data_IF_566451757535
#
_entry.id   IF_566451757535
#
_cell.length_a   1.000
_cell.length_b   1.000
_cell.length_c   1.000
_cell.angle_alpha   90.00
_cell.angle_beta   90.00
_cell.angle_gamma   90.00
#
_symmetry.space_group_name_H-M   'P 1'
#
loop_
_entity.id
_entity.type
_entity.pdbx_description
1 polymer ?
#
# COMPACT_ATOMS: atom_id res chain seq x y z
N UNK A 1 12.61 -2.85 17.56
CA UNK A 1 11.63 -3.23 16.49
C UNK A 1 10.44 -1.93 16.25
N UNK A 2 10.11 -1.69 15.27
CA UNK A 2 9.13 -0.77 15.28
C UNK A 2 7.16 -1.34 14.84
N UNK A 3 6.93 -1.42 15.90
CA UNK A 3 5.23 -1.84 15.96
C UNK A 3 4.62 -1.04 14.86
N UNK A 4 3.69 -1.94 13.95
CA UNK A 4 2.78 -1.56 12.69
C UNK A 4 1.47 -2.40 12.76
N UNK A 5 0.69 -2.14 12.41
CA UNK A 5 -0.17 -2.86 11.95
C UNK A 5 -0.81 -2.70 10.49
N UNK A 6 -1.74 -3.83 10.08
CA UNK A 6 -2.21 -3.97 8.80
C UNK A 6 -3.12 -4.15 8.30
N UNK A 7 -4.34 -3.00 7.99
CA UNK A 7 -5.41 -3.24 8.15
C UNK A 7 -5.76 -3.14 6.19
N UNK A 8 -7.12 -3.64 6.26
CA UNK A 8 -7.44 -3.66 4.69
C UNK A 8 -7.93 -2.47 3.96
N UNK A 9 -7.12 -2.29 3.05
CA UNK A 9 -7.23 -1.40 2.29
C UNK A 9 -8.38 -1.10 1.08
N UNK A 10 -8.78 0.38 0.80
CA UNK A 10 -9.66 0.55 0.33
C UNK A 10 -8.99 1.47 -1.36
N UNK A 11 -8.00 1.51 -1.42
CA UNK A 11 -7.05 1.90 -2.45
C UNK A 11 -7.86 1.39 -4.01
N UNK A 12 -8.22 2.00 -4.87
CA UNK A 12 -8.55 1.60 -6.10
C UNK A 12 -7.24 1.08 -7.50
N UNK A 13 -6.65 1.40 -7.09
CA UNK A 13 -4.95 1.14 -7.94
C UNK A 13 -5.10 -0.32 -7.67
N UNK A 14 -5.23 -1.11 -6.23
CA UNK A 14 -4.87 -2.38 -6.14
C UNK A 14 -6.58 -3.14 -5.97
N UNK A 15 -6.39 -4.61 -6.05
CA UNK A 15 -7.31 -5.59 -6.48
C UNK A 15 -8.25 -5.90 -4.96
N UNK A 16 -9.25 -5.28 -5.28
CA UNK A 16 -10.01 -5.71 -3.65
C UNK A 16 -9.64 -7.16 -3.38
N UNK A 17 -9.64 -7.40 -2.03
CA UNK A 17 -9.74 -8.59 -1.05
C UNK A 17 -8.02 -8.63 -0.99
N UNK A 18 -7.13 -8.09 -1.78
CA UNK A 18 -5.65 -8.13 -2.17
C UNK A 18 -4.93 -6.82 -1.90
N UNK A 19 -5.27 -6.16 -1.19
CA UNK A 19 -4.89 -4.71 -0.41
C UNK A 19 -5.10 -4.13 0.77
N UNK A 20 -3.47 -3.83 1.19
CA UNK A 20 -3.86 -2.96 2.50
C UNK A 20 -3.01 -2.10 3.20
N UNK A 21 -3.23 -1.36 4.07
CA UNK A 21 -2.94 0.03 4.71
C UNK A 21 -1.96 -0.76 5.19
N UNK A 22 -0.66 0.33 5.58
CA UNK A 22 0.11 0.04 7.14
C UNK A 22 0.02 1.34 7.66
N UNK A 23 -0.01 0.70 9.23
CA UNK A 23 -0.23 1.70 9.79
C UNK A 23 0.88 2.08 11.17
N UNK A 24 1.33 2.90 11.62
CA UNK A 24 2.14 2.74 12.47
C UNK A 24 1.81 4.03 13.17
N UNK A 25 1.75 3.67 14.93
CA UNK A 25 0.70 4.64 16.08
C UNK A 25 -0.05 5.00 15.63
N UNK A 26 -1.35 4.33 15.27
CA UNK A 26 -2.21 4.74 14.16
C UNK A 26 -2.72 5.45 13.48
N UNK A 27 -1.46 5.94 12.53
CA UNK A 27 -1.33 6.76 11.42
C UNK A 27 -0.99 6.01 10.14
N UNK A 28 -1.92 6.16 9.24
CA UNK A 28 -1.80 5.19 7.85
C UNK A 28 -0.16 5.91 7.12
N UNK A 29 0.80 5.28 7.15
CA UNK A 29 1.75 5.04 6.47
C UNK A 29 1.94 4.95 5.22
N UNK A 30 0.73 4.36 4.00
CA UNK A 30 1.04 3.80 3.43
C UNK A 30 0.51 2.80 2.82
N UNK A 31 0.58 2.10 1.85
CA UNK A 31 -0.11 0.40 1.33
C UNK A 31 0.84 -0.37 0.48
N UNK A 32 0.02 -1.37 0.22
CA UNK A 32 0.58 -2.70 -0.45
C UNK A 32 -0.83 -3.52 -1.35
N UNK A 33 -0.50 -4.19 -2.06
CA UNK A 33 -0.94 -4.97 -2.81
C UNK A 33 -0.92 -5.92 -4.56
N UNK A 34 -1.83 -6.12 -4.65
CA UNK A 34 -2.00 -6.45 -6.19
C UNK A 34 -2.60 -5.41 -6.65
N UNK A 35 -1.81 -4.91 -8.23
CA UNK A 35 -2.46 -3.89 -8.82
C UNK A 35 -3.73 -4.73 -9.55
N UNK A 36 -4.71 -3.80 -9.51
CA UNK A 36 -6.09 -3.70 -10.07
C UNK A 36 -5.70 -3.90 -11.45
N UNK A 37 -6.61 -5.07 -11.93
CA UNK A 37 -6.06 -5.72 -13.79
C UNK A 37 -6.39 -4.06 -15.02
N UNK A 38 -7.25 -3.42 -14.45
CA UNK A 38 -7.42 -2.00 -15.01
C UNK A 38 -5.96 -1.41 -15.17
N UNK A 39 -4.96 -1.35 -14.13
CA UNK A 39 -4.46 -0.60 -13.95
C UNK A 39 -3.06 -1.61 -14.63
N UNK A 40 -3.22 -2.85 -14.37
CA UNK A 40 -1.92 -3.63 -15.50
C UNK A 40 -2.21 -3.28 -16.63
N UNK A 41 -3.32 -3.20 -17.31
CA UNK A 41 -3.52 -3.06 -18.81
C UNK A 41 -3.30 -1.58 -19.12
N UNK A 42 -3.69 0.03 -18.38
CA UNK A 42 -3.64 0.82 -18.73
C UNK A 42 -2.27 1.91 -18.87
N UNK A 43 -1.27 0.82 -17.94
CA UNK A 43 0.27 0.48 -17.79
C UNK A 43 1.02 -0.24 -18.77
N UNK A 44 0.40 -1.15 -19.16
CA UNK A 44 1.21 -1.92 -20.36
C UNK A 44 2.06 -3.25 -19.79
N UNK A 45 1.71 -2.99 -18.24
CA UNK A 45 2.90 -4.05 -17.64
C UNK A 45 3.01 -5.78 -17.58
N UNK A 46 1.72 -6.10 -18.30
CA UNK A 46 2.00 -7.28 -19.44
C UNK A 46 1.50 -8.68 -18.28
N UNK A 47 1.60 -8.70 -16.96
CA UNK A 47 1.79 -9.83 -16.13
C UNK A 47 1.07 -9.21 -14.69
N UNK A 48 0.99 -9.94 -13.81
CA UNK A 48 0.09 -9.40 -12.79
C UNK A 48 1.34 -8.91 -11.88
N UNK A 49 1.16 -7.73 -11.14
CA UNK A 49 1.96 -6.90 -10.55
C UNK A 49 1.91 -6.63 -9.32
N UNK A 50 2.89 -6.88 -7.94
CA UNK A 50 2.56 -6.11 -6.48
C UNK A 50 3.15 -4.86 -6.14
N UNK A 51 2.51 -3.57 -6.00
CA UNK A 51 3.14 -2.43 -5.51
C UNK A 51 3.02 -2.12 -4.29
N UNK A 52 4.03 -1.66 -3.44
CA UNK A 52 3.67 -1.07 -2.07
C UNK A 52 4.37 0.67 -2.16
N UNK A 53 3.91 1.56 -1.16
CA UNK A 53 4.74 2.90 -1.16
C UNK A 53 4.34 2.68 0.41
N UNK A 54 5.56 3.67 0.74
CA UNK A 54 5.59 4.03 2.18
C UNK A 54 5.97 5.70 2.31
N UNK A 55 5.78 6.46 3.12
CA UNK A 55 5.87 7.78 3.41
C UNK A 55 7.40 7.77 4.37
N UNK A 56 8.48 7.76 3.99
CA UNK A 56 9.50 7.75 4.49
C UNK A 56 9.81 9.08 5.81
N UNK A 57 9.17 10.21 5.23
CA UNK A 57 9.51 11.28 5.82
C UNK A 57 8.52 11.00 7.33
N UNK A 58 7.18 10.66 7.27
CA UNK A 58 6.49 10.03 8.54
C UNK A 58 7.47 8.89 9.05
N UNK A 59 7.56 7.88 8.49
CA UNK A 59 8.25 7.29 9.45
C UNK A 59 9.49 7.65 10.10
N UNK A 60 10.63 8.63 9.83
CA UNK A 60 11.94 9.25 10.15
C UNK A 60 11.72 10.10 10.84
N UNK A 61 10.66 11.41 10.08
CA UNK A 61 10.42 12.42 11.14
C UNK A 61 10.36 12.73 12.71
N UNK A 62 9.69 11.13 13.47
CA UNK A 62 9.57 11.07 14.65
C UNK A 62 8.16 11.53 14.95
N UNK A 63 7.48 11.95 13.74
CA UNK A 63 6.04 12.05 13.89
C UNK A 63 5.15 10.95 13.62
N UNK A 64 5.43 9.43 13.96
CA UNK A 64 4.83 8.41 14.37
C UNK A 64 5.68 8.22 15.45
#
# INVERSE_FOLDING_TARGET
MLSYEVKESKDPAFLEGRRADVYVNGKKLGVFGEFHPEVISKFSLGYAVVGFELDLNDLISKNI
#
